data_IF_020813292313
#
_entry.id   IF_020813292313
#
_cell.length_a   1.000
_cell.length_b   1.000
_cell.length_c   1.000
_cell.angle_alpha   90.00
_cell.angle_beta   90.00
_cell.angle_gamma   90.00
#
_symmetry.space_group_name_H-M   'P 1'
#
loop_
_entity.id
_entity.type
_entity.pdbx_description
1 polymer ?
#
# COMPACT_ATOMS: atom_id res chain seq x y z
N UNK A 1 -4.99 -13.85 -4.09
CA UNK A 1 -4.00 -12.58 -4.23
C UNK A 1 -5.43 -11.45 -4.96
N UNK A 2 -5.49 -10.63 -3.78
CA UNK A 2 -6.04 -9.23 -4.26
C UNK A 2 -5.45 -8.53 -4.60
N UNK A 3 -6.00 -7.42 -5.27
CA UNK A 3 -4.69 -6.20 -5.84
C UNK A 3 -4.40 -5.54 -4.78
N UNK A 4 -4.93 -5.54 -3.32
CA UNK A 4 -4.29 -4.93 -2.36
C UNK A 4 -3.30 -5.61 -1.74
N UNK A 5 -3.44 -6.91 -1.98
CA UNK A 5 -1.97 -7.69 -1.29
C UNK A 5 -0.68 -7.56 -2.62
N UNK A 6 -1.47 -7.53 -3.86
CA UNK A 6 -0.42 -7.47 -5.45
C UNK A 6 0.18 -6.16 -5.00
N UNK A 7 -0.33 -5.16 -4.86
CA UNK A 7 0.08 -3.51 -4.66
C UNK A 7 1.01 -3.75 -3.32
N UNK A 8 0.59 -3.82 -2.21
CA UNK A 8 1.16 -4.64 -0.73
C UNK A 8 2.88 -5.35 -1.25
N UNK A 9 2.74 -6.12 -1.84
CA UNK A 9 3.83 -7.29 -2.25
C UNK A 9 4.91 -6.31 -3.11
N UNK A 10 4.49 -5.38 -3.80
CA UNK A 10 4.88 -4.58 -4.58
C UNK A 10 5.38 -3.18 -4.10
N UNK A 11 4.94 -2.71 -3.25
CA UNK A 11 5.47 -1.96 -2.54
C UNK A 11 6.73 -2.53 -1.27
N UNK A 12 6.40 -3.69 -0.93
CA UNK A 12 7.24 -4.04 -0.18
C UNK A 12 8.44 -4.03 -0.37
N UNK A 13 8.74 -4.93 -2.17
CA UNK A 13 10.02 -5.35 -2.58
C UNK A 13 10.75 -3.89 -3.10
N UNK A 14 9.89 -2.77 -3.26
CA UNK A 14 10.37 -1.90 -3.74
C UNK A 14 11.17 -0.96 -2.50
N UNK A 15 10.49 -1.05 -1.77
CA UNK A 15 11.30 -0.59 0.19
C UNK A 15 12.64 -1.53 0.50
N UNK A 16 12.04 -3.07 0.32
CA UNK A 16 12.99 -3.93 0.43
C UNK A 16 14.26 -3.90 -0.99
N UNK A 17 14.59 -3.39 -1.98
CA UNK A 17 15.61 -3.00 -2.85
C UNK A 17 16.31 -1.69 -3.06
N UNK A 18 15.48 -0.68 -2.83
CA UNK A 18 15.58 0.36 -3.33
C UNK A 18 15.91 1.25 -2.33
N UNK A 19 14.96 1.23 -1.03
CA UNK A 19 14.86 1.66 -0.15
C UNK A 19 13.24 2.83 -0.09
N UNK A 20 13.42 3.68 0.57
CA UNK A 20 12.57 5.13 0.66
C UNK A 20 11.86 5.52 -0.41
N UNK A 21 12.80 5.63 -1.35
CA UNK A 21 12.47 6.68 -2.64
C UNK A 21 13.49 5.92 -3.61
N UNK A 22 12.31 6.28 -4.95
CA UNK A 22 12.96 5.48 -6.14
C UNK A 22 12.39 5.98 -7.02
N UNK A 23 12.99 6.55 -8.51
CA UNK A 23 11.81 6.95 -9.88
C UNK A 23 10.80 7.48 -9.41
N UNK A 24 11.30 8.64 -8.39
CA UNK A 24 10.22 9.71 -8.66
C UNK A 24 8.88 9.08 -7.37
N UNK A 25 8.64 7.62 -6.81
CA UNK A 25 8.47 7.21 -5.48
C UNK A 25 9.12 7.36 -4.48
N UNK A 26 8.14 8.16 -3.67
CA UNK A 26 8.89 7.92 -2.03
C UNK A 26 7.18 7.21 -1.25
N UNK A 27 8.07 6.47 -0.48
CA UNK A 27 6.96 5.75 0.54
C UNK A 27 7.56 5.59 1.76
N UNK A 28 6.67 5.60 2.51
CA UNK A 28 6.79 6.10 4.04
C UNK A 28 5.77 5.20 4.77
N UNK A 29 7.20 4.24 5.52
CA UNK A 29 6.22 3.72 6.76
C UNK A 29 6.46 3.90 8.14
N UNK A 30 4.90 3.10 8.80
CA UNK A 30 4.86 4.06 9.89
C UNK A 30 3.97 2.75 10.83
N UNK A 31 4.35 2.69 11.48
CA UNK A 31 3.08 1.28 12.77
C UNK A 31 2.37 2.10 13.33
N UNK A 32 1.57 1.77 13.40
CA UNK A 32 0.56 2.05 14.33
C UNK A 32 0.77 1.32 16.20
N UNK A 33 1.18 2.06 16.72
CA UNK A 33 1.93 1.47 18.11
C UNK A 33 0.75 0.58 18.61
N UNK A 34 -0.33 0.62 18.72
CA UNK A 34 -1.88 0.20 19.28
C UNK A 34 -2.30 -1.34 18.93
N UNK A 35 -1.68 -1.74 17.72
CA UNK A 35 -2.48 -3.16 17.03
C UNK A 35 -1.55 -3.96 16.47
N UNK A 36 0.08 -3.18 15.86
CA UNK A 36 1.01 -3.94 15.25
C UNK A 36 0.67 -3.86 13.29
N UNK A 37 -0.48 -2.89 13.33
CA UNK A 37 -0.86 -2.35 11.86
C UNK A 37 0.57 -1.74 10.78
N UNK A 38 0.47 -2.56 10.31
CA UNK A 38 1.59 -1.27 9.50
C UNK A 38 1.03 -0.56 8.14
N UNK A 39 1.12 0.84 8.05
CA UNK A 39 0.50 1.56 7.43
C UNK A 39 1.95 1.91 6.36
N UNK A 40 1.34 2.34 5.27
CA UNK A 40 2.90 2.97 4.08
C UNK A 40 2.13 4.23 3.41
N UNK A 41 2.37 5.13 3.48
CA UNK A 41 2.00 6.23 2.93
C UNK A 41 2.68 6.25 1.29
N UNK A 42 2.30 6.41 0.09
CA UNK A 42 2.89 6.42 -1.53
C UNK A 42 2.99 7.92 -1.72
N UNK A 43 3.84 8.35 -2.12
CA UNK A 43 4.04 9.70 -2.65
C UNK A 43 5.02 9.89 -4.23
N UNK A 44 4.30 10.08 -5.18
CA UNK A 44 5.19 10.61 -6.74
C UNK A 44 5.46 11.95 -6.35
N UNK A 45 6.07 11.89 -7.45
CA UNK A 45 6.63 13.85 -8.07
C UNK A 45 5.36 14.79 -8.03
N UNK A 46 4.37 14.18 -8.59
CA UNK A 46 2.95 14.98 -8.02
C UNK A 46 2.16 15.22 -6.84
N UNK A 47 2.99 14.70 -5.87
CA UNK A 47 3.10 14.51 -4.05
C UNK A 47 2.18 13.22 -3.95
N UNK A 48 1.18 13.58 -2.57
CA UNK A 48 0.47 12.31 -2.30
C UNK A 48 -0.08 11.63 -3.14
N UNK A 49 -0.35 10.22 -3.13
CA UNK A 49 -1.02 9.16 -4.11
C UNK A 49 -2.19 8.43 -3.33
N UNK A 50 -1.53 7.54 -2.60
CA UNK A 50 -2.00 6.25 -2.09
C UNK A 50 -1.65 6.08 -1.01
N UNK A 51 -2.34 5.10 -0.03
CA UNK A 51 -1.80 4.56 1.44
C UNK A 51 -2.28 3.40 1.27
N UNK A 52 -2.10 2.22 1.99
CA UNK A 52 -1.92 0.69 2.30
C UNK A 52 -1.78 0.65 3.57
N UNK A 53 -3.03 -0.29 4.08
CA UNK A 53 -2.59 -0.21 5.36
C UNK A 53 -2.53 -2.14 5.28
N UNK A 54 -2.50 -2.93 6.43
CA UNK A 54 -2.01 -3.76 6.71
C UNK A 54 -2.43 -4.58 8.32
N UNK A 55 -3.08 -5.12 8.24
CA UNK A 55 -4.02 -5.48 9.46
C UNK A 55 -3.49 -7.18 9.71
N UNK A 56 -3.00 -7.23 10.94
CA UNK A 56 -2.80 -8.42 11.64
C UNK A 56 -3.65 -8.89 12.58
N UNK A 57 -4.18 -7.82 13.19
CA UNK A 57 -5.83 -8.06 14.56
C UNK A 57 -6.86 -7.50 13.62
N UNK A 58 -7.82 -8.77 13.42
CA UNK A 58 -8.46 -8.59 12.36
C UNK A 58 -10.32 -8.72 13.35
N UNK A 59 -11.05 -8.15 12.61
CA UNK A 59 -12.10 -8.42 13.25
C UNK A 59 -12.71 -9.73 12.23
N UNK A 60 -14.21 -10.49 13.39
CA UNK A 60 -14.30 -11.77 12.49
C UNK A 60 -14.85 -11.86 11.22
N UNK A 61 -15.97 -10.44 10.96
CA UNK A 61 -16.29 -9.80 9.85
C UNK A 61 -15.22 -9.92 8.06
N UNK A 62 -13.93 -9.37 9.19
CA UNK A 62 -12.92 -9.43 7.66
C UNK A 62 -11.98 -10.55 7.63
N UNK A 63 -12.71 -12.15 8.14
CA UNK A 63 -11.98 -13.19 7.63
C UNK A 63 -12.06 -13.66 6.58
N UNK A 64 -12.93 -13.52 5.64
CA UNK A 64 -12.98 -13.71 3.90
C UNK A 64 -12.04 -13.08 3.04
N UNK A 65 -11.16 -12.21 3.86
CA UNK A 65 -10.28 -10.91 3.06
C UNK A 65 -8.99 -11.38 3.78
N UNK A 66 -8.63 -12.34 4.40
CA UNK A 66 -7.49 -12.50 5.34
C UNK A 66 -6.59 -13.43 4.25
N UNK A 67 -5.23 -12.77 3.91
CA UNK A 67 -3.98 -13.43 2.62
C UNK A 67 -2.92 -13.67 3.86
N UNK A 68 -2.46 -14.32 3.73
CA UNK A 68 -1.05 -14.94 5.05
C UNK A 68 -1.01 -14.24 6.36
N UNK A 69 -2.49 -14.51 7.01
CA UNK A 69 -3.15 -13.91 8.54
C UNK A 69 -2.84 -12.40 8.00
N UNK A 70 -2.67 -11.45 7.57
CA UNK A 70 -3.40 -10.30 7.06
C UNK A 70 -4.44 -10.02 6.24
N UNK A 71 -5.10 -8.88 6.38
CA UNK A 71 -5.59 -8.05 5.94
C UNK A 71 -5.58 -6.95 5.24
N UNK A 72 -5.36 -6.74 4.03
CA UNK A 72 -4.57 -5.67 3.22
C UNK A 72 -5.49 -4.55 2.39
N UNK A 73 -5.30 -3.40 3.24
CA UNK A 73 -6.66 -1.99 2.28
C UNK A 73 -5.49 -1.33 2.00
N UNK A 74 -6.34 -0.69 0.70
CA UNK A 74 -5.99 0.56 -0.19
C UNK A 74 -6.83 1.75 0.40
N UNK A 75 -6.69 2.63 0.03
CA UNK A 75 -7.31 4.14 0.12
C UNK A 75 -6.65 4.93 -0.64
N UNK A 76 -7.15 6.17 -1.17
CA UNK A 76 -7.22 7.00 -2.03
C UNK A 76 -7.86 8.83 -1.10
N UNK A 77 -6.66 9.42 -0.43
CA UNK A 77 -7.03 10.43 0.32
C UNK A 77 -6.82 11.73 -0.62
N UNK A 78 -6.23 11.04 -1.55
CA UNK A 78 -5.71 12.80 -2.69
C UNK A 78 -6.78 12.70 -3.40
N UNK A 79 -7.72 13.79 -3.68
CA UNK A 79 -8.60 14.08 -4.95
C UNK A 79 -8.72 13.89 -6.16
N UNK A 80 -7.24 13.83 -6.51
CA UNK A 80 -6.80 13.67 -7.56
C UNK A 80 -6.35 12.27 -8.11
N UNK A 81 -6.39 11.55 -7.05
CA UNK A 81 -5.81 10.02 -7.45
C UNK A 81 -7.42 9.02 -7.12
N UNK A 82 -8.68 9.57 -6.06
CA UNK A 82 -9.11 8.76 -5.78
C UNK A 82 -10.03 8.51 -7.15
N UNK A 83 -9.95 9.02 -8.46
CA UNK A 83 -10.33 8.81 -9.67
C UNK A 83 -9.26 7.24 -10.37
N UNK A 84 -8.24 7.62 -10.15
CA UNK A 84 -7.07 6.11 -10.46
C UNK A 84 -7.50 5.05 -10.06
N UNK A 85 -7.78 4.86 -9.33
CA UNK A 85 -8.27 3.63 -8.24
C UNK A 85 -7.10 2.65 -8.55
N UNK A 86 -7.09 1.27 -7.63
CA UNK A 86 -6.05 0.73 -7.37
C UNK A 86 -5.22 -0.28 -8.45
N UNK A 87 -6.27 -0.19 -9.74
CA UNK A 87 -5.17 -0.92 -11.30
C UNK A 87 -4.48 0.01 -11.80
N UNK A 88 -4.42 1.37 -11.80
CA UNK A 88 -3.68 2.89 -11.95
C UNK A 88 -2.66 2.49 -10.78
N UNK A 89 -3.05 2.18 -9.56
CA UNK A 89 -1.96 2.63 -8.63
C UNK A 89 -0.70 1.32 -9.15
N UNK A 90 -1.25 0.11 -9.03
CA UNK A 90 -0.38 -0.90 -9.72
C UNK A 90 0.58 -0.41 -11.24
N UNK A 91 -0.19 -0.18 -11.83
CA UNK A 91 0.60 -0.27 -13.38
C UNK A 91 1.99 1.57 -13.00
N UNK A 92 1.31 1.92 -12.15
CA UNK A 92 2.60 3.42 -11.32
C UNK A 92 3.49 2.45 -11.02
N UNK A 93 3.72 1.92 -10.10
CA UNK A 93 4.73 0.72 -9.45
C UNK A 93 5.21 -0.12 -10.66
N UNK A 94 4.62 -0.89 -11.32
CA UNK A 94 5.31 -1.49 -12.24
C UNK A 94 5.92 -0.98 -13.53
N UNK A 95 5.84 0.30 -13.47
CA UNK A 95 7.08 1.37 -14.48
C UNK A 95 8.59 1.45 -13.56
N UNK A 96 8.62 0.81 -12.12
CA UNK A 96 9.84 1.10 -11.49
C UNK A 96 10.43 -0.59 -10.80
N UNK A 97 9.79 -1.87 -11.23
CA UNK A 97 10.30 -3.00 -10.70
C UNK A 97 10.55 -3.73 -11.74
#
# INVERSE_FOLDING_TARGET
>A
MSKEKQIWDTVSHILGNYGEEVDGISIHESEKAENGELHRKIYTHHGYCFELTCYTDCDPEDIDNIENGCVYCFSEPWDGFNEAGIDKAIEILKGIV
#
